data_IF_243639660951
#
_entry.id   IF_243639660951
#
_cell.length_a   1.000
_cell.length_b   1.000
_cell.length_c   1.000
_cell.angle_alpha   90.00
_cell.angle_beta   90.00
_cell.angle_gamma   90.00
#
_symmetry.space_group_name_H-M   'P 1'
#
loop_
_entity.id
_entity.type
_entity.pdbx_description
1 polymer ?
#
# COMPACT_ATOMS: atom_id res chain seq x y z
N UNK A 1 -3.69 9.87 6.40
CA UNK A 1 -2.57 10.50 5.62
C UNK A 1 -1.72 11.36 7.17
N UNK A 2 -0.14 11.57 6.26
CA UNK A 2 0.45 12.11 7.32
C UNK A 2 1.48 12.73 6.35
N UNK A 3 1.65 14.01 7.07
CA UNK A 3 2.34 15.13 6.44
C UNK A 3 3.46 15.67 7.23
N UNK A 4 4.62 15.88 7.01
CA UNK A 4 5.96 16.57 7.89
C UNK A 4 6.70 17.06 7.09
N UNK A 5 7.45 18.17 7.52
CA UNK A 5 9.10 18.60 6.85
C UNK A 5 9.77 18.53 8.11
N UNK A 6 9.97 17.65 9.06
CA UNK A 6 10.94 17.41 9.93
C UNK A 6 11.31 15.59 10.52
N UNK A 7 10.13 15.02 10.56
CA UNK A 7 10.13 13.88 10.56
C UNK A 7 9.82 13.05 9.54
N UNK A 8 10.50 12.38 8.68
CA UNK A 8 10.77 11.39 7.72
C UNK A 8 9.90 10.15 8.26
N UNK A 9 9.69 9.56 9.54
CA UNK A 9 9.12 8.33 10.06
C UNK A 9 8.05 8.48 10.85
N UNK A 10 6.73 8.35 9.90
CA UNK A 10 5.10 8.17 10.13
C UNK A 10 5.08 7.68 11.71
N UNK A 11 4.29 8.49 12.74
CA UNK A 11 4.26 7.92 13.53
C UNK A 11 2.80 7.87 14.15
N UNK A 12 2.27 6.80 14.50
CA UNK A 12 0.88 6.83 15.16
C UNK A 12 0.69 7.23 16.37
N UNK A 13 1.64 7.74 16.75
CA UNK A 13 1.69 8.97 18.33
C UNK A 13 0.98 10.18 17.68
N UNK A 14 -0.27 10.60 18.33
CA UNK A 14 -1.38 11.57 18.13
C UNK A 14 -0.33 12.79 18.49
N UNK A 15 -0.25 13.60 18.21
CA UNK A 15 0.22 14.96 18.67
C UNK A 15 1.45 15.43 18.14
N UNK A 16 2.41 14.22 17.58
CA UNK A 16 3.62 14.72 17.38
C UNK A 16 3.77 14.83 15.97
N UNK A 17 3.33 15.23 15.44
CA UNK A 17 2.43 15.00 13.66
C UNK A 17 2.15 16.27 13.15
N UNK A 18 3.23 17.35 12.10
CA UNK A 18 2.69 18.37 12.01
C UNK A 18 1.37 18.33 11.04
N UNK A 19 0.94 17.62 10.29
CA UNK A 19 -0.02 17.50 9.33
C UNK A 19 -0.81 16.00 9.58
N UNK A 20 -1.67 15.46 10.24
CA UNK A 20 -2.02 13.82 10.07
C UNK A 20 -3.98 14.05 10.12
N UNK A 21 -4.17 13.26 9.20
CA UNK A 21 -5.90 12.77 9.32
C UNK A 21 -6.19 11.61 9.30
N UNK A 22 -7.00 10.96 10.04
CA UNK A 22 -7.60 9.84 10.50
C UNK A 22 -8.85 9.28 9.32
N UNK A 23 -9.49 9.69 8.44
CA UNK A 23 -10.60 9.94 7.76
C UNK A 23 -10.59 8.82 7.08
N UNK A 24 -11.60 8.22 6.93
CA UNK A 24 -11.71 6.72 5.82
C UNK A 24 -11.97 8.10 4.58
N UNK A 25 -11.72 7.52 3.39
CA UNK A 25 -12.47 8.60 2.26
C UNK A 25 -11.19 9.48 1.62
N UNK A 26 -12.04 10.71 0.80
CA UNK A 26 -10.95 11.33 -0.06
C UNK A 26 -10.38 12.15 1.04
N UNK A 27 -9.01 12.54 1.49
CA UNK A 27 -8.05 13.70 2.05
C UNK A 27 -7.63 14.46 0.98
N UNK A 28 -7.58 15.82 1.38
CA UNK A 28 -6.96 16.93 0.52
C UNK A 28 -6.10 17.22 1.60
N UNK A 29 -4.78 17.74 1.90
CA UNK A 29 -4.20 18.97 1.95
C UNK A 29 -2.97 19.77 0.82
N UNK A 30 -3.82 21.29 1.55
CA UNK A 30 -2.97 22.13 0.55
C UNK A 30 -1.53 22.47 1.29
N UNK A 31 -0.33 22.14 0.69
CA UNK A 31 1.03 22.31 1.14
C UNK A 31 1.33 23.87 0.84
N UNK A 32 1.36 25.04 1.65
CA UNK A 32 1.91 26.22 1.29
C UNK A 32 3.41 26.46 0.57
N UNK A 33 3.73 27.35 -0.39
CA UNK A 33 5.06 27.57 -1.44
C UNK A 33 6.23 28.23 -0.06
N UNK A 34 5.94 27.91 1.04
CA UNK A 34 6.85 28.70 2.34
C UNK A 34 6.73 27.13 3.18
N UNK A 35 6.43 26.40 3.13
CA UNK A 35 6.75 25.20 3.55
C UNK A 35 8.23 24.37 3.64
N UNK A 36 8.98 24.61 4.21
CA UNK A 36 10.12 24.06 4.41
C UNK A 36 10.13 22.59 3.45
N UNK A 37 11.50 22.00 2.99
CA UNK A 37 11.69 20.88 2.17
C UNK A 37 13.02 20.07 3.15
N UNK A 38 12.40 18.84 2.84
CA UNK A 38 12.02 18.03 2.46
C UNK A 38 10.60 17.97 2.65
N UNK A 39 9.70 17.78 2.04
CA UNK A 39 8.50 17.55 2.22
C UNK A 39 8.28 15.95 2.44
N UNK A 40 7.95 14.82 3.70
CA UNK A 40 7.70 13.48 3.82
C UNK A 40 5.96 13.33 3.86
N UNK A 41 5.68 12.49 2.97
CA UNK A 41 3.89 12.38 2.97
C UNK A 41 4.15 10.66 3.08
N UNK A 42 3.32 10.53 3.70
CA UNK A 42 2.69 9.24 4.17
C UNK A 42 1.05 8.90 4.05
N UNK A 43 1.09 7.26 4.16
CA UNK A 43 -0.97 7.09 3.62
C UNK A 43 -0.66 6.00 4.53
N UNK A 44 -1.40 5.61 5.56
CA UNK A 44 -2.17 4.95 6.68
C UNK A 44 -2.91 3.81 6.16
N UNK A 45 -2.86 2.73 6.33
CA UNK A 45 -3.70 1.34 5.92
C UNK A 45 -4.49 1.49 6.66
N UNK A 46 -6.00 0.94 6.34
CA UNK A 46 -6.87 0.94 7.53
C UNK A 46 -6.70 -0.13 8.38
N UNK A 47 -7.22 -0.14 9.59
CA UNK A 47 -6.34 -1.08 10.67
C UNK A 47 -7.51 -2.12 10.62
N UNK A 48 -8.80 -2.09 10.20
CA UNK A 48 -9.85 -3.44 9.78
C UNK A 48 -9.23 -4.13 8.80
N UNK A 49 -8.63 -4.06 7.75
CA UNK A 49 -8.33 -4.64 6.75
C UNK A 49 -6.83 -4.86 6.13
N UNK A 50 -6.66 -6.57 6.35
CA UNK A 50 -5.12 -6.94 6.06
C UNK A 50 -4.71 -6.15 4.76
N UNK A 51 -5.22 -5.62 4.10
CA UNK A 51 -5.18 -5.09 2.83
C UNK A 51 -5.57 -3.91 2.49
N UNK A 52 -4.67 -2.71 2.73
CA UNK A 52 -5.59 -1.12 2.30
C UNK A 52 -5.28 -0.51 0.95
N UNK A 53 -6.10 -0.66 0.29
CA UNK A 53 -5.57 0.00 -1.05
C UNK A 53 -6.03 1.41 -1.55
N UNK A 54 -5.12 2.62 -1.48
CA UNK A 54 -4.92 3.66 -1.78
C UNK A 54 -3.95 4.52 -2.82
N UNK A 55 -4.95 5.30 -3.45
CA UNK A 55 -4.58 6.32 -4.26
C UNK A 55 -3.88 7.90 -4.19
N UNK A 56 -2.66 7.76 -3.83
CA UNK A 56 -2.04 9.27 -3.73
C UNK A 56 -1.49 10.13 -5.06
N UNK A 57 -1.97 10.94 -5.13
CA UNK A 57 -1.97 12.05 -6.35
C UNK A 57 -1.58 13.00 -5.98
N UNK A 58 0.12 13.44 -6.01
CA UNK A 58 0.73 14.52 -6.11
C UNK A 58 0.50 16.06 -7.38
N UNK A 59 0.34 17.03 -7.15
CA UNK A 59 0.30 17.97 -7.90
C UNK A 59 1.32 19.09 -7.53
N UNK A 60 2.30 19.40 -8.94
CA UNK A 60 2.97 20.75 -8.36
C UNK A 60 2.69 21.72 -9.05
N UNK A 61 2.06 22.99 -8.42
CA UNK A 61 1.91 24.37 -9.61
C UNK A 61 2.50 25.28 -9.24
N UNK A 62 3.39 25.75 -10.54
CA UNK A 62 4.24 26.74 -10.31
C UNK A 62 3.96 28.20 -10.81
N UNK A 63 4.35 29.33 -10.89
CA UNK A 63 4.34 30.50 -11.48
C UNK A 63 2.67 31.62 -10.76
N UNK A 64 2.62 32.55 -11.45
CA UNK A 64 1.64 33.76 -10.85
C UNK A 64 0.17 32.90 -11.45
N UNK A 65 -0.58 32.67 -10.41
CA UNK A 65 -2.12 31.97 -10.77
C UNK A 65 -2.18 30.54 -10.53
N UNK A 66 -0.93 30.26 -10.06
CA UNK A 66 -1.02 28.41 -9.68
C UNK A 66 -2.40 28.60 -8.47
N UNK A 67 -2.78 29.04 -7.41
CA UNK A 67 -4.13 28.90 -6.75
C UNK A 67 -5.21 28.95 -7.50
N UNK A 68 -5.91 29.52 -8.59
CA UNK A 68 -6.49 29.39 -9.56
C UNK A 68 -6.80 28.13 -10.06
N UNK A 69 -5.32 27.75 -10.80
CA UNK A 69 -5.05 26.16 -11.38
C UNK A 69 -5.16 25.28 -10.52
N UNK A 70 -5.01 25.24 -9.47
CA UNK A 70 -5.07 24.46 -8.10
C UNK A 70 -6.20 24.07 -7.94
N UNK A 71 -7.22 25.76 -7.95
CA UNK A 71 -8.55 25.49 -7.12
C UNK A 71 -9.46 24.51 -8.57
N UNK A 72 -9.06 24.83 -9.71
CA UNK A 72 -9.69 24.37 -10.52
C UNK A 72 -9.52 22.63 -10.70
N UNK A 73 -8.56 22.00 -10.49
CA UNK A 73 -8.02 20.58 -10.24
C UNK A 73 -8.56 19.77 -8.84
N UNK A 74 -8.89 20.73 -7.82
CA UNK A 74 -9.26 20.07 -7.00
C UNK A 74 -10.40 20.22 -6.69
N UNK A 75 -11.74 21.19 -7.36
CA UNK A 75 -12.97 20.82 -8.18
C UNK A 75 -13.46 20.05 -9.05
N UNK A 76 -12.16 19.62 -9.73
CA UNK A 76 -12.69 18.49 -10.73
C UNK A 76 -12.46 17.45 -10.58
N UNK A 77 -11.57 17.33 -9.09
CA UNK A 77 -11.13 15.97 -8.51
C UNK A 77 -12.13 15.82 -7.30
N UNK A 78 -12.86 16.91 -7.01
CA UNK A 78 -13.83 16.85 -5.94
C UNK A 78 -15.08 16.53 -6.30
N UNK A 79 -15.45 17.36 -7.38
CA UNK A 79 -17.41 17.43 -7.70
C UNK A 79 -17.46 16.24 -8.96
N UNK A 80 -16.20 15.04 -9.36
CA UNK A 80 -16.33 13.68 -9.71
C UNK A 80 -16.68 13.11 -8.32
N UNK A 81 -17.38 12.30 -8.33
CA UNK A 81 -17.01 11.01 -7.91
C UNK A 81 -15.77 10.15 -8.06
N UNK A 82 -14.31 10.41 -8.58
CA UNK A 82 -13.50 9.96 -8.76
C UNK A 82 -13.87 9.62 -10.46
N UNK A 83 -14.16 10.40 -10.93
CA UNK A 83 -13.80 9.84 -12.72
C UNK A 83 -11.99 10.05 -12.66
N UNK A 84 -11.37 8.52 -12.72
CA UNK A 84 -12.08 7.22 -13.03
C UNK A 84 -11.73 6.16 -11.97
N UNK A 85 -12.98 5.74 -10.95
CA UNK A 85 -12.50 4.27 -10.47
C UNK A 85 -12.34 3.67 -11.69
N UNK A 86 -12.67 3.55 -12.79
CA UNK A 86 -11.56 2.93 -14.23
C UNK A 86 -10.29 3.47 -14.61
N UNK A 87 -9.42 4.67 -13.70
CA UNK A 87 -8.06 5.21 -14.51
C UNK A 87 -7.42 4.42 -13.02
N UNK A 88 -8.11 4.89 -11.87
CA UNK A 88 -7.65 4.03 -10.35
C UNK A 88 -7.69 2.49 -10.19
N UNK A 89 -8.28 1.88 -11.19
CA UNK A 89 -9.17 0.36 -11.15
C UNK A 89 -8.50 0.20 -12.32
N UNK A 90 -8.03 1.07 -13.26
CA UNK A 90 -7.00 0.29 -13.94
C UNK A 90 -5.19 0.42 -13.49
N UNK A 91 -4.98 1.18 -12.72
CA UNK A 91 -3.70 0.89 -11.55
C UNK A 91 -3.94 -0.02 -11.19
N UNK A 92 -4.85 -0.04 -10.28
CA UNK A 92 -5.02 -1.19 -9.36
C UNK A 92 -5.36 -2.59 -10.30
N UNK A 93 -5.79 -2.77 -11.06
CA UNK A 93 -5.72 -4.25 -12.01
C UNK A 93 -4.35 -4.90 -12.70
N UNK A 94 -3.28 -3.88 -12.44
CA UNK A 94 -1.72 -4.56 -12.44
C UNK A 94 -1.80 -5.06 -11.00
N UNK A 95 -2.47 -4.15 -10.17
CA UNK A 95 -2.43 -5.06 -8.14
C UNK A 95 -3.10 -6.39 -8.26
N UNK A 96 -4.08 -6.80 -8.90
CA UNK A 96 -4.80 -7.90 -9.42
C UNK A 96 -3.83 -9.01 -9.20
N UNK A 97 -2.53 -8.61 -10.20
CA UNK A 97 -1.72 -9.50 -10.69
C UNK A 97 -0.86 -9.61 -9.36
N UNK A 98 -0.38 -8.76 -8.18
CA UNK A 98 -0.42 -9.21 -7.16
C UNK A 98 -0.66 -9.68 -5.82
N UNK A 99 -2.35 -9.55 -6.00
CA UNK A 99 -2.97 -10.01 -4.70
C UNK A 99 -3.36 -11.95 -5.38
N UNK A 100 -3.19 -12.14 -6.84
CA UNK A 100 -2.71 -13.20 -7.00
C UNK A 100 -1.48 -13.91 -6.58
N UNK A 101 -0.51 -13.22 -6.88
CA UNK A 101 1.07 -13.47 -6.69
C UNK A 101 1.05 -13.53 -4.82
N UNK A 102 0.32 -13.08 -4.33
CA UNK A 102 0.37 -13.49 -2.68
C UNK A 102 -0.04 -14.10 -2.28
N UNK A 103 -1.05 -14.79 -2.96
CA UNK A 103 -1.99 -15.69 -2.69
C UNK A 103 -1.28 -17.03 -3.34
N UNK A 104 -0.94 -16.88 -4.49
CA UNK A 104 0.19 -18.16 -4.79
C UNK A 104 1.55 -18.39 -4.21
N UNK A 105 2.38 -17.09 -3.67
CA UNK A 105 3.20 -17.10 -2.91
C UNK A 105 2.95 -18.00 -1.26
N UNK A 106 1.66 -17.83 -0.80
CA UNK A 106 1.46 -18.65 0.04
C UNK A 106 1.08 -20.06 -0.11
N UNK A 107 0.33 -20.77 -1.27
CA UNK A 107 0.06 -22.06 -1.85
C UNK A 107 1.83 -22.68 -1.60
N UNK A 108 2.31 -21.74 -2.24
CA UNK A 108 3.52 -22.56 -3.15
C UNK A 108 4.15 -22.95 -1.54
N UNK A 109 4.36 -22.40 -0.65
CA UNK A 109 4.83 -22.32 0.31
C UNK A 109 3.82 -23.55 1.53
N UNK A 110 2.87 -23.98 1.09
CA UNK A 110 2.07 -24.72 1.56
C UNK A 110 2.12 -25.67 0.34
N UNK A 111 2.61 -25.83 -0.56
CA UNK A 111 2.93 -26.84 -1.27
C UNK A 111 3.85 -27.14 -0.97
N UNK A 112 5.63 -26.25 -0.94
CA UNK A 112 6.61 -26.90 -0.67
C UNK A 112 6.97 -27.62 1.06
N UNK A 113 6.31 -27.48 1.83
CA UNK A 113 6.25 -27.76 3.22
C UNK A 113 5.35 -29.03 2.68
N UNK A 114 3.99 -29.41 1.91
CA UNK A 114 3.74 -30.99 2.30
C UNK A 114 4.74 -31.97 1.47
N UNK A 115 5.16 -31.31 0.26
CA UNK A 115 6.07 -32.16 -0.51
C UNK A 115 7.53 -32.70 0.42
N UNK A 116 8.29 -31.11 1.34
CA UNK A 116 9.04 -31.80 2.27
C UNK A 116 8.57 -32.98 3.49
N UNK A 117 7.35 -33.19 3.88
CA UNK A 117 6.96 -33.87 4.78
C UNK A 117 6.71 -35.48 3.81
N UNK A 118 6.35 -35.23 2.67
CA UNK A 118 5.51 -36.39 2.26
C UNK A 118 7.28 -37.00 1.65
N UNK A 119 8.30 -36.37 1.35
CA UNK A 119 9.56 -36.68 0.97
C UNK A 119 10.32 -36.91 2.73
N UNK A 120 10.17 -36.93 3.63
CA UNK A 120 10.86 -37.11 4.89
C UNK A 120 9.79 -38.71 5.47
N UNK A 121 8.78 -38.84 5.12
CA UNK A 121 8.06 -39.91 5.43
C UNK A 121 8.44 -41.01 4.42
N UNK A 122 8.45 -41.02 2.98
CA UNK A 122 9.53 -42.12 2.00
C UNK A 122 10.72 -42.32 2.49
N UNK A 123 11.57 -41.29 2.62
CA UNK A 123 13.03 -41.82 2.58
C UNK A 123 13.08 -42.51 4.70
N UNK A 124 12.09 -41.89 5.45
CA UNK A 124 12.05 -42.38 6.59
C UNK A 124 11.17 -44.22 6.40
N UNK A 125 10.38 -44.33 5.55
CA UNK A 125 9.66 -45.59 5.08
C UNK A 125 10.79 -46.66 4.45
N UNK A 126 11.44 -45.85 3.56
CA UNK A 126 12.22 -46.97 2.86
C UNK A 126 13.92 -46.86 3.47
N UNK A 127 14.37 -46.24 4.68
CA UNK A 127 15.19 -46.77 5.70
C UNK A 127 14.99 -47.89 6.50
N UNK A 128 13.67 -47.66 6.92
CA UNK A 128 13.37 -48.86 7.46
C UNK A 128 13.14 -50.11 6.88
N UNK A 129 12.70 -50.37 5.42
CA UNK A 129 13.11 -51.40 4.45
C UNK A 129 14.18 -51.79 4.36
N UNK A 130 15.24 -50.91 4.62
CA UNK A 130 16.81 -51.36 4.14
C UNK A 130 17.38 -52.40 5.52
N UNK A 131 16.86 -51.65 6.34
CA UNK A 131 17.30 -52.31 7.77
C UNK A 131 16.59 -53.03 8.13
N UNK A 132 15.79 -53.92 7.59
CA UNK A 132 15.06 -54.83 7.66
C UNK A 132 15.74 -56.14 6.42
N UNK A 133 16.05 -56.09 5.72
CA UNK A 133 16.76 -56.99 4.67
C UNK A 133 18.56 -57.03 5.50
N UNK A 134 19.18 -56.56 6.81
CA UNK A 134 20.56 -57.13 6.56
C UNK A 134 20.37 -57.82 8.12
#
# INVERSE_FOLDING_TARGET
LYVSTVTSEPSFKIGENEFQSVTCGVDLVRVPEQTSRPLYVAVYAHPSHLVSQYALVINVFEGNGSDQRMHRWVEQKSGSELTSLQEVEALFNDERQYLISSKLIYITELISTLILLLVDVFFKRVGQTFDREQ
#
